data_IF_447860532694
#
_entry.id   IF_447860532694
#
_cell.length_a   1.000
_cell.length_b   1.000
_cell.length_c   1.000
_cell.angle_alpha   90.00
_cell.angle_beta   90.00
_cell.angle_gamma   90.00
#
_symmetry.space_group_name_H-M   'P 1'
#
loop_
_entity.id
_entity.type
_entity.pdbx_description
1 polymer ?
#
# COMPACT_ATOMS: atom_id res chain seq x y z
N UNK A 1 8.63 -4.97 11.24
CA UNK A 1 7.81 -5.66 10.71
C UNK A 1 6.69 -5.43 9.86
N UNK A 2 5.64 -6.23 9.80
CA UNK A 2 4.87 -6.09 8.16
C UNK A 2 3.61 -6.36 9.02
N UNK A 3 2.19 -5.11 8.62
CA UNK A 3 1.74 -4.87 9.07
C UNK A 3 0.78 -3.80 8.31
N UNK A 4 -0.87 -5.39 8.06
CA UNK A 4 -1.45 -4.02 7.01
C UNK A 4 -2.78 -3.53 7.65
N UNK A 5 -2.72 -3.18 9.18
CA UNK A 5 -2.97 -2.22 10.03
C UNK A 5 -2.77 -0.49 10.24
N UNK A 6 -3.29 0.45 9.68
CA UNK A 6 -3.06 1.70 9.51
C UNK A 6 -2.36 2.43 10.30
N UNK A 7 -3.08 2.05 11.53
CA UNK A 7 -3.06 2.09 13.28
C UNK A 7 -1.68 2.30 13.62
N UNK A 8 -0.73 0.64 13.38
CA UNK A 8 0.29 0.50 13.90
C UNK A 8 1.20 0.70 13.14
N UNK A 9 0.89 0.63 11.78
CA UNK A 9 1.78 1.22 10.64
C UNK A 9 2.26 3.03 11.04
N UNK A 10 1.46 3.58 11.67
CA UNK A 10 1.59 5.65 11.81
C UNK A 10 2.19 5.29 13.38
N UNK A 11 2.46 4.02 14.36
CA UNK A 11 3.59 4.15 15.72
C UNK A 11 4.90 4.11 15.06
N UNK A 12 4.76 3.55 13.76
CA UNK A 12 6.35 3.86 13.51
C UNK A 12 7.19 4.76 12.84
N UNK A 13 8.62 4.86 12.61
CA UNK A 13 9.43 6.28 12.41
C UNK A 13 9.01 6.58 11.02
N UNK A 14 9.13 5.48 9.93
CA UNK A 14 8.87 5.28 8.58
C UNK A 14 8.10 3.95 8.11
N UNK A 15 7.02 4.50 7.17
CA UNK A 15 6.23 2.94 6.57
C UNK A 15 6.84 2.76 5.12
N UNK A 16 7.18 2.02 4.82
CA UNK A 16 7.41 1.63 3.11
C UNK A 16 6.50 0.64 2.64
N UNK A 17 5.65 0.73 1.30
CA UNK A 17 5.01 0.11 0.84
C UNK A 17 5.75 -0.32 -0.14
N UNK A 18 5.61 -1.78 -0.54
CA UNK A 18 6.20 -2.79 -1.44
C UNK A 18 5.24 -3.18 -2.23
N UNK A 19 5.51 -3.26 -3.85
CA UNK A 19 4.41 -3.93 -4.52
C UNK A 19 5.73 -4.67 -5.80
N UNK A 20 5.35 -6.26 -5.77
CA UNK A 20 5.99 -7.08 -6.85
C UNK A 20 7.55 -7.17 -6.28
N UNK A 21 7.68 -7.12 -4.73
CA UNK A 21 8.87 -7.08 -4.47
C UNK A 21 10.05 -5.79 -4.13
N UNK A 22 9.40 -4.50 -5.28
CA UNK A 22 9.86 -3.38 -4.99
C UNK A 22 9.50 -2.32 -4.44
N UNK A 23 9.87 -1.65 -3.68
CA UNK A 23 9.51 -0.25 -2.73
C UNK A 23 8.62 0.80 -4.24
N UNK A 24 7.50 0.61 -3.40
CA UNK A 24 6.94 2.06 -4.28
C UNK A 24 6.55 3.13 -4.15
N UNK A 25 6.65 3.09 -2.24
CA UNK A 25 6.48 4.27 -1.78
C UNK A 25 7.11 4.32 0.10
N UNK A 26 7.50 5.47 -0.04
CA UNK A 26 7.00 5.43 1.65
C UNK A 26 7.32 7.10 2.50
N UNK A 27 6.69 6.70 3.48
CA UNK A 27 6.68 7.83 4.40
C UNK A 27 7.32 8.03 5.59
N UNK A 28 7.74 9.21 5.74
CA UNK A 28 8.38 9.89 6.94
C UNK A 28 6.89 10.75 7.69
N UNK A 29 7.67 10.09 9.30
CA UNK A 29 5.82 10.73 9.89
C UNK A 29 5.13 10.32 10.23
N UNK A 30 4.54 9.16 9.66
CA UNK A 30 3.19 8.18 9.56
C UNK A 30 2.33 9.25 10.09
N UNK A 31 1.17 9.28 9.66
CA UNK A 31 -0.09 9.96 10.18
C UNK A 31 -1.40 8.29 9.63
N UNK A 32 -2.25 8.05 10.57
CA UNK A 32 -3.17 7.05 10.50
C UNK A 32 -3.89 7.18 9.11
N UNK A 33 -4.22 8.48 8.93
CA UNK A 33 -4.89 8.94 7.22
C UNK A 33 -4.15 8.63 5.98
N UNK A 34 -2.98 9.29 6.53
CA UNK A 34 -1.94 8.64 5.43
C UNK A 34 -1.72 7.64 4.70
N UNK A 35 -1.56 7.00 5.62
CA UNK A 35 -1.43 5.18 5.55
C UNK A 35 -2.52 4.71 5.13
N UNK A 36 -3.51 4.69 5.85
CA UNK A 36 -4.55 4.19 5.70
C UNK A 36 -4.78 4.45 4.11
N UNK A 37 -5.05 6.01 3.67
CA UNK A 37 -5.40 6.73 2.02
C UNK A 37 -4.32 5.62 1.32
N UNK A 38 -3.04 5.16 1.47
CA UNK A 38 -2.07 4.98 0.96
C UNK A 38 -2.03 3.49 0.35
N UNK A 39 -2.99 2.82 1.47
CA UNK A 39 -2.93 1.53 1.05
C UNK A 39 -4.12 1.17 0.31
N UNK A 40 -4.99 1.86 0.48
CA UNK A 40 -6.23 1.65 -0.45
C UNK A 40 -6.44 2.30 -1.79
N UNK A 41 -5.29 3.06 -1.69
CA UNK A 41 -4.25 3.23 -3.33
C UNK A 41 -3.67 2.23 -4.16
N UNK A 42 -2.75 1.56 -3.21
CA UNK A 42 -1.97 0.05 -3.23
C UNK A 42 -3.06 -1.01 -3.47
N UNK A 43 -4.19 -1.05 -3.31
CA UNK A 43 -5.00 -1.84 -3.78
C UNK A 43 -5.58 -2.18 -5.11
N UNK A 44 -5.20 -3.34 -5.67
CA UNK A 44 -5.27 -2.97 -6.81
C UNK A 44 -6.42 -2.65 -7.79
N UNK A 45 -6.82 -1.35 -8.31
CA UNK A 45 -7.32 -0.73 -9.69
C UNK A 45 -6.21 -0.85 -10.53
N UNK A 46 -5.43 -1.57 -10.27
CA UNK A 46 -3.60 -1.59 -11.35
C UNK A 46 -4.10 -3.27 -11.68
N UNK A 47 -5.19 -3.44 -11.39
CA UNK A 47 -5.38 -5.08 -12.21
C UNK A 47 -6.09 -4.83 -13.41
N UNK A 48 -6.25 -3.54 -13.93
CA UNK A 48 -6.61 -3.45 -15.63
C UNK A 48 -5.52 -4.59 -16.14
N UNK A 49 -5.17 -5.80 -16.14
CA UNK A 49 -5.03 -6.93 -17.11
C UNK A 49 -6.25 -6.89 -17.78
N UNK A 50 -6.33 -6.61 -19.20
CA UNK A 50 -6.92 -6.61 -20.00
C UNK A 50 -6.67 -8.70 -20.00
N UNK A 51 -8.04 -9.14 -19.80
CA UNK A 51 -8.32 -10.53 -19.86
C UNK A 51 -9.87 -10.59 -20.34
N UNK A 52 -10.44 -9.69 -20.98
CA UNK A 52 -11.50 -10.43 -21.70
C UNK A 52 -10.64 -11.12 -22.87
N UNK A 53 -10.92 -12.26 -22.76
CA UNK A 53 -11.23 -13.30 -23.86
C UNK A 53 -11.76 -14.75 -23.29
N UNK A 54 -13.33 -14.58 -23.23
CA UNK A 54 -13.99 -15.72 -23.16
C UNK A 54 -13.55 -17.15 -23.87
N UNK A 55 -13.27 -18.40 -22.95
CA UNK A 55 -13.22 -19.52 -23.59
C UNK A 55 -14.34 -20.06 -23.01
#
# INVERSE_FOLDING_TARGET
>A
MVTHDPVAASYADQVVFLADGRVVDKITGPTVEAVANRMAHLEPEDATDLEGTPC
#
